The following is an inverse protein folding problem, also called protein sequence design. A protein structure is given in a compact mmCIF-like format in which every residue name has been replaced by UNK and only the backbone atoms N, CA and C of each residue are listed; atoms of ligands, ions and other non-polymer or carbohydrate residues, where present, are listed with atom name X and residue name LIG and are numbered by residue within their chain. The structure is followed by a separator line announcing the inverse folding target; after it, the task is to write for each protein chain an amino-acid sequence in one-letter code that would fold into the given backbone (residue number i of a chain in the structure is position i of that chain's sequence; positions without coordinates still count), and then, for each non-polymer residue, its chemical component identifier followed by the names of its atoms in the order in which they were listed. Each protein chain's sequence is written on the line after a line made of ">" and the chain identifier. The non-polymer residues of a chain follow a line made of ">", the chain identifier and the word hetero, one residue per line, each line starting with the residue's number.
data_IF_070893129036
#
_entry.id   IF_070893129036
#
_cell.length_a   1.000
_cell.length_b   1.000
_cell.length_c   1.000
_cell.angle_alpha   90.00
_cell.angle_beta   90.00
_cell.angle_gamma   90.00
#
_symmetry.space_group_name_H-M   'P 1'
#
loop_
_entity.id
_entity.type
_entity.pdbx_description
1 polymer ?
#
# COMPACT_ATOMS: atom_id res chain seq x y z
N UNK A 1 6.61 -0.98 -2.20
CA UNK A 1 6.47 -1.92 -0.71
C UNK A 1 6.69 -1.74 0.75
N UNK A 2 6.08 -1.52 1.66
CA UNK A 2 6.61 -1.40 3.11
C UNK A 2 7.12 -2.03 4.04
N UNK A 3 8.26 -1.86 4.78
CA UNK A 3 8.44 -2.84 5.76
C UNK A 3 7.53 -2.34 6.63
N UNK A 4 7.13 -3.70 7.50
CA UNK A 4 6.26 -3.83 8.65
C UNK A 4 6.24 -5.09 9.57
N UNK A 5 5.73 -4.95 11.13
CA UNK A 5 6.09 -6.49 11.95
C UNK A 5 4.33 -6.82 10.91
N UNK A 6 4.65 -8.62 10.39
CA UNK A 6 4.04 -9.42 9.86
C UNK A 6 3.30 -10.21 10.81
N UNK A 7 2.35 -11.41 10.25
CA UNK A 7 1.82 -12.33 12.03
C UNK A 7 0.62 -11.53 12.34
N UNK A 8 -0.06 -10.50 12.10
CA UNK A 8 -0.67 -9.80 12.71
C UNK A 8 -1.61 -9.54 11.94
N UNK A 9 -2.94 -9.02 12.69
CA UNK A 9 -4.42 -8.70 11.82
C UNK A 9 -3.90 -7.24 11.06
N UNK A 10 -4.95 -7.30 9.86
CA UNK A 10 -5.28 -6.01 9.20
C UNK A 10 -5.31 -4.77 9.87
N UNK A 11 -6.22 -4.82 10.66
CA UNK A 11 -6.67 -3.98 11.91
C UNK A 11 -5.24 -3.01 12.76
N UNK A 12 -4.68 -4.46 13.33
CA UNK A 12 -3.22 -3.77 13.91
C UNK A 12 -2.10 -3.52 12.91
N UNK A 13 -1.98 -3.75 11.36
CA UNK A 13 -0.72 -3.40 11.00
C UNK A 13 -1.40 -1.68 10.07
N UNK A 14 -2.57 -1.57 10.15
CA UNK A 14 -2.84 -0.13 9.73
C UNK A 14 -3.43 0.64 10.65
N UNK A 15 -3.67 0.51 12.13
CA UNK A 15 -3.60 1.23 13.11
C UNK A 15 -2.58 1.76 13.73
N UNK A 16 -1.90 0.52 14.27
CA UNK A 16 -0.55 0.63 14.87
C UNK A 16 0.95 1.09 14.25
N UNK A 17 0.76 0.43 13.66
CA UNK A 17 1.55 0.35 12.14
C UNK A 17 1.90 1.26 11.59
N UNK A 18 0.95 1.56 10.92
CA UNK A 18 0.73 2.40 9.92
C UNK A 18 0.14 4.03 9.94
N UNK A 19 -0.21 4.12 11.23
CA UNK A 19 -0.91 5.26 11.99
C UNK A 19 -2.50 5.85 11.63
N UNK A 20 -2.87 4.99 10.94
CA UNK A 20 -4.18 4.97 10.64
C UNK A 20 -5.08 5.17 11.97
N UNK A 21 -6.43 6.58 11.91
CA UNK A 21 -7.25 5.76 12.69
C UNK A 21 -8.03 5.12 12.91
N UNK A 22 -8.42 4.18 13.60
CA UNK A 22 -9.96 3.41 13.62
C UNK A 22 -11.05 3.76 13.14
N UNK A 23 -11.48 4.75 13.13
CA UNK A 23 -12.29 5.65 12.28
C UNK A 23 -12.14 6.31 11.05
N UNK A 24 -10.99 6.13 10.51
CA UNK A 24 -10.02 6.10 9.24
C UNK A 24 -10.62 5.10 8.27
N UNK A 25 -9.85 3.90 9.34
CA UNK A 25 -10.10 2.39 8.60
C UNK A 25 -11.90 1.99 8.32
N UNK A 26 -12.84 2.67 9.60
CA UNK A 26 -13.93 1.77 9.28
C UNK A 26 -14.94 2.74 8.27
N UNK A 27 -14.26 4.12 8.36
CA UNK A 27 -15.35 5.13 7.56
C UNK A 27 -14.90 5.70 6.07
N UNK A 28 -13.29 5.40 6.01
CA UNK A 28 -13.06 5.91 4.42
C UNK A 28 -12.44 4.57 4.28
N UNK A 29 -12.04 3.77 4.17
CA UNK A 29 -11.69 2.49 3.36
C UNK A 29 -12.84 1.21 3.42
N UNK A 30 -13.41 1.28 2.45
CA UNK A 30 -14.94 0.65 2.05
C UNK A 30 -14.59 -0.72 1.22
N UNK A 31 -13.25 -0.52 0.91
CA UNK A 31 -12.76 -1.84 0.17
C UNK A 31 -11.52 -2.34 0.98
N UNK A 32 -11.38 -3.79 1.09
CA UNK A 32 -9.98 -4.11 1.71
C UNK A 32 -9.96 -5.78 0.65
N UNK A 33 -8.97 -5.77 0.02
CA UNK A 33 -8.30 -7.29 -0.42
C UNK A 33 -7.07 -7.58 0.32
N UNK A 34 -6.92 -8.97 0.70
CA UNK A 34 -5.59 -9.33 1.03
C UNK A 34 -5.93 -10.40 -0.07
N UNK A 35 -4.26 -10.48 -1.07
CA UNK A 35 -3.69 -11.58 -1.75
C UNK A 35 -5.30 -11.77 -2.54
N UNK A 36 -5.81 -10.69 -3.22
CA UNK A 36 -6.77 -10.59 -4.21
C UNK A 36 -8.73 -11.35 -3.42
N UNK A 37 -8.11 -11.41 -2.63
CA UNK A 37 -9.52 -12.21 -1.87
C UNK A 37 -10.24 -10.97 -1.06
N UNK A 38 -11.21 -10.47 -1.33
CA UNK A 38 -12.21 -9.53 -0.68
C UNK A 38 -12.27 -9.78 1.19
N UNK A 39 -11.73 -9.41 2.23
CA UNK A 39 -11.96 -9.43 3.30
C UNK A 39 -12.59 -8.38 4.34
N UNK A 40 -13.62 -8.85 4.97
CA UNK A 40 -14.95 -8.17 5.86
C UNK A 40 -14.91 -7.84 7.15
N UNK A 41 -14.25 -8.76 8.06
CA UNK A 41 -13.18 -8.52 9.14
C UNK A 41 -11.61 -8.45 9.24
N UNK A 42 -11.53 -7.36 9.51
CA UNK A 42 -9.98 -7.01 9.43
C UNK A 42 -8.97 -7.23 10.63
N UNK A 43 -10.27 -7.80 11.84
CA UNK A 43 -9.06 -8.93 13.03
C UNK A 43 -8.86 -10.09 12.42
N UNK A 44 -9.62 -10.84 12.00
CA UNK A 44 -9.04 -12.18 11.64
C UNK A 44 -8.07 -12.16 10.66
N UNK A 45 -8.57 -11.14 9.56
CA UNK A 45 -7.62 -11.69 8.42
C UNK A 45 -6.40 -11.44 8.66
N UNK A 46 -5.34 -11.79 8.80
CA UNK A 46 -3.83 -12.11 9.57
C UNK A 46 -2.86 -11.65 7.53
N UNK A 47 -2.13 -10.71 7.88
CA UNK A 47 -1.25 -10.02 6.94
C UNK A 47 0.18 -10.52 7.00
N UNK A 48 0.60 -12.14 5.83
CA UNK A 48 2.35 -12.18 6.13
C UNK A 48 3.18 -11.95 5.12
N UNK A 49 4.35 -12.06 5.21
CA UNK A 49 5.71 -12.05 4.46
C UNK A 49 4.54 -12.17 2.70
N UNK A 50 5.38 -10.77 2.14
CA UNK A 50 5.13 -10.96 0.99
C UNK A 50 3.46 -10.76 0.55
N UNK A 51 2.85 -10.74 1.48
CA UNK A 51 1.22 -10.18 1.25
C UNK A 51 1.09 -9.01 0.60
N UNK A 52 -0.30 -8.91 -0.33
CA UNK A 52 -0.50 -7.79 -1.03
C UNK A 52 -1.88 -7.30 -0.26
N UNK A 53 -2.10 -6.08 0.09
CA UNK A 53 -3.38 -5.51 0.93
C UNK A 53 -3.50 -4.10 -0.21
N UNK A 54 -5.08 -4.60 -0.48
CA UNK A 54 -5.38 -3.39 -1.30
C UNK A 54 -6.55 -2.68 -1.12
N UNK A 55 -6.06 -1.47 -0.74
CA UNK A 55 -7.65 -0.48 -0.14
C UNK A 55 -8.20 0.41 -0.95
N UNK A 56 -9.38 0.41 -0.70
CA UNK A 56 -10.44 1.86 -1.35
C UNK A 56 -11.35 2.04 -0.64
N UNK A 57 -11.33 3.45 -1.37
CA UNK A 57 -12.74 4.32 -0.63
C UNK A 57 -13.88 3.93 -0.81
N UNK A 58 -13.84 3.55 -1.99
CA UNK A 58 -15.56 3.14 -3.33
C UNK A 58 -14.49 2.16 -4.13
N UNK A 59 -15.91 1.27 -4.85
CA UNK A 59 -15.43 1.54 -5.93
C UNK A 59 -17.17 1.35 -6.90
N UNK A 60 -16.88 1.29 -7.68
CA UNK A 60 -18.48 1.58 -8.25
C UNK A 60 -18.88 0.60 -8.93
N UNK A 61 -20.39 0.87 -9.31
CA UNK A 61 -21.28 -0.50 -9.91
C UNK A 61 -21.03 -2.11 -9.08
N UNK A 62 -21.71 -2.63 -9.70
CA UNK A 62 -21.72 -4.06 -9.17
C UNK A 62 -20.63 -4.29 -8.25
N UNK A 63 -19.21 -4.22 -8.47
CA UNK A 63 -18.07 -4.30 -7.91
C UNK A 63 -17.92 -3.74 -6.54
N UNK A 64 -18.95 -2.23 -6.63
CA UNK A 64 -18.80 -1.72 -5.22
C UNK A 64 -19.94 -2.69 -4.27
N UNK A 65 -21.03 -2.58 -5.08
CA UNK A 65 -22.21 -3.59 -4.26
C UNK A 65 -21.82 -4.77 -3.53
N UNK A 66 -20.57 -5.69 -4.12
CA UNK A 66 -20.57 -6.87 -4.20
C UNK A 66 -19.37 -6.95 -3.02
N UNK A 67 -18.54 -6.39 -3.79
CA UNK A 67 -16.93 -5.98 -3.23
C UNK A 67 -16.55 -5.42 -1.99
N UNK A 68 -17.76 -4.49 -1.32
CA UNK A 68 -17.68 -3.42 -0.11
C UNK A 68 -17.49 -4.65 1.25
N UNK A 69 -16.64 -3.43 1.99
CA UNK A 69 -16.83 -4.82 3.47
C UNK A 69 -17.98 -4.56 3.71
N UNK A 70 -18.61 -5.73 4.18
CA UNK A 70 -20.23 -5.51 5.51
C UNK A 70 -21.01 -5.15 4.42
N UNK A 71 -21.08 -5.35 2.91
CA UNK A 71 -22.42 -5.30 2.06
C UNK A 71 -22.89 -5.98 1.85
N UNK A 72 -24.47 -5.72 2.10
CA UNK A 72 -25.75 -6.85 1.99
C UNK A 72 -25.62 -8.11 0.91
N UNK A 73 -24.83 -7.77 -0.26
CA UNK A 73 -24.64 -8.85 -1.46
C UNK A 73 -23.42 -9.47 -0.85
N UNK A 74 -22.56 -9.64 0.25
CA UNK A 74 -21.55 -10.36 0.29
C UNK A 74 -21.49 -11.86 0.51
N UNK A 75 -22.77 -12.35 0.28
CA UNK A 75 -23.11 -13.53 0.18
C UNK A 75 -22.57 -13.84 -1.54
N UNK A 76 -22.94 -13.03 -2.14
CA UNK A 76 -22.61 -13.37 -3.73
C UNK A 76 -21.14 -13.73 -3.88
N UNK A 77 -20.14 -13.16 -2.84
CA UNK A 77 -18.98 -13.64 -3.29
C UNK A 77 -18.20 -14.65 -2.08
N UNK A 78 -19.08 -14.70 -1.70
CA UNK A 78 -19.13 -16.38 -0.51
C UNK A 78 -17.51 -17.45 -1.08
N UNK A 79 -17.26 -17.69 -2.11
CA UNK A 79 -16.95 -18.75 -2.52
C UNK A 79 -15.13 -18.08 -2.65
N UNK A 80 -15.00 -16.37 -3.05
CA UNK A 80 -13.67 -15.52 -3.01
C UNK A 80 -13.47 -14.38 -2.02
N UNK A 81 -14.09 -14.67 -1.18
CA UNK A 81 -13.66 -14.20 0.32
C UNK A 81 -12.35 -14.63 1.03
N UNK A 82 -11.77 -13.91 1.82
CA UNK A 82 -10.71 -14.07 2.51
C UNK A 82 -10.98 -15.37 3.34
N UNK A 83 -10.56 -16.61 3.51
CA UNK A 83 -10.83 -17.21 4.71
C UNK A 83 -9.83 -17.42 5.87
N UNK A 84 -9.99 -17.26 7.10
CA UNK A 84 -8.85 -17.67 7.75
C UNK A 84 -7.91 -19.14 7.60
N UNK A 85 -6.36 -18.74 7.38
CA UNK A 85 -5.50 -19.70 7.29
C UNK A 85 -5.25 -19.82 8.68
N UNK A 86 -5.27 -20.51 9.33
CA UNK A 86 -4.36 -21.38 10.68
C UNK A 86 -3.20 -21.04 10.64
N UNK A 87 -2.84 -20.14 10.34
CA UNK A 87 -1.20 -20.13 10.50
C UNK A 87 -0.60 -18.98 11.71
N UNK A 88 -0.78 -18.79 12.65
CA UNK A 88 -0.67 -17.86 13.63
C UNK A 88 0.43 -17.95 14.05
N UNK A 89 1.86 -17.16 13.18
CA UNK A 89 2.89 -16.65 13.46
C UNK A 89 3.18 -15.72 14.09
N UNK A 90 4.41 -15.92 14.94
CA UNK A 90 3.97 -14.69 15.69
C UNK A 90 4.85 -13.75 14.99
N UNK A 91 4.12 -12.64 15.81
CA UNK A 91 4.81 -11.05 14.80
C UNK A 91 6.19 -10.78 14.53
N UNK A 92 6.84 -10.76 13.04
CA UNK A 92 7.89 -10.69 13.03
C UNK A 92 8.05 -9.58 11.80
N UNK A 93 9.29 -9.20 11.54
CA UNK A 93 9.40 -8.34 10.75
C UNK A 93 9.43 -8.45 8.87
N UNK A 94 8.95 -7.90 8.45
CA UNK A 94 8.61 -8.53 6.76
C UNK A 94 8.05 -7.69 6.22
N UNK A 95 7.87 -7.52 4.57
CA UNK A 95 7.21 -6.94 3.49
C UNK A 95 6.47 -6.98 3.49
N UNK A 96 5.56 -5.96 2.58
CA UNK A 96 4.33 -6.53 1.79
C UNK A 96 4.35 -5.68 1.23
N UNK A 97 3.08 -5.53 -0.05
CA UNK A 97 2.63 -4.86 -1.23
C UNK A 97 1.72 -4.41 -0.55
N UNK A 98 1.86 -2.78 -0.27
CA UNK A 98 0.48 -2.27 -0.48
C UNK A 98 0.17 -1.23 -1.60
N UNK A 99 -1.16 -1.62 -2.30
CA UNK A 99 -2.11 -1.32 -3.49
C UNK A 99 -3.28 0.02 -2.90
N UNK A 100 -2.76 1.20 -2.75
CA UNK A 100 -3.89 2.28 -2.99
C UNK A 100 -4.42 2.88 -3.97
N UNK A 101 -5.75 2.92 -4.15
CA UNK A 101 -6.81 3.18 -4.83
C UNK A 101 -7.58 4.40 -4.56
N UNK A 102 -8.23 5.18 -5.52
CA UNK A 102 -9.18 6.10 -5.41
C UNK A 102 -8.59 7.19 -4.67
N UNK A 103 -9.50 7.37 -4.15
CA UNK A 103 -9.31 8.74 -3.01
C UNK A 103 -7.80 7.96 -1.81
N UNK A 104 -8.15 6.95 -1.42
CA UNK A 104 -6.83 6.85 -0.66
C UNK A 104 -5.90 6.65 -1.04
N UNK A 105 -5.57 6.32 -2.36
CA UNK A 105 -4.20 7.10 -3.18
C UNK A 105 -3.74 8.52 -2.66
N UNK A 106 -4.68 9.51 -2.56
CA UNK A 106 -4.20 10.71 -2.31
C UNK A 106 -4.16 11.12 -1.22
N UNK A 107 -4.85 10.44 -0.21
CA UNK A 107 -5.18 11.21 1.17
C UNK A 107 -3.14 10.17 1.70
N UNK A 108 -3.27 8.82 1.74
CA UNK A 108 -2.66 7.93 2.25
C UNK A 108 -1.14 8.08 1.27
N UNK A 109 -1.44 8.15 -0.02
CA UNK A 109 0.26 8.04 -0.94
C UNK A 109 1.08 9.45 -0.69
N UNK A 110 1.21 10.50 -0.24
CA UNK A 110 1.63 11.28 0.21
C UNK A 110 2.53 10.92 1.59
N UNK A 111 1.99 10.29 2.43
CA UNK A 111 2.52 10.01 3.68
C UNK A 111 3.52 8.96 3.62
N UNK A 112 3.18 8.08 2.54
CA UNK A 112 3.56 7.06 2.35
C UNK A 112 4.94 7.06 1.82
N UNK A 113 5.06 7.76 0.73
CA UNK A 113 6.57 8.54 0.14
C UNK A 113 7.63 9.47 1.26
N UNK A 114 6.61 10.18 1.89
CA UNK A 114 7.39 10.92 2.90
C UNK A 114 7.92 10.19 3.72
N UNK A 115 7.13 8.81 4.51
CA UNK A 115 8.11 7.99 5.23
C UNK A 115 9.29 6.93 4.62
N UNK A 116 9.12 6.47 3.25
CA UNK A 116 9.68 6.03 2.28
C UNK A 116 8.99 4.52 2.01
N UNK A 117 9.20 4.30 1.04
CA UNK A 117 8.62 2.59 0.33
C UNK A 117 9.89 2.24 -0.41
N UNK A 118 9.92 1.02 -0.55
CA UNK A 118 10.46 -0.12 -1.57
C UNK A 118 10.18 -0.47 -1.96
N UNK A 119 11.16 0.09 -3.96
CA UNK A 119 10.39 0.07 -5.36
C UNK A 119 11.69 -0.49 -5.79
N UNK A 120 11.39 -1.66 -6.74
CA UNK A 120 12.18 -2.07 -8.25
C UNK A 120 13.13 -0.63 -8.92
N UNK A 121 14.54 -0.89 -8.53
CA UNK A 121 14.86 0.18 -9.23
C UNK A 121 14.79 0.24 -10.70
N UNK A 122 14.44 -0.60 -11.80
CA UNK A 122 14.24 -0.79 -13.38
C UNK A 122 13.05 0.15 -13.20
N UNK A 123 11.49 -0.18 -12.65
CA UNK A 123 10.31 0.42 -12.62
C UNK A 123 10.96 1.76 -11.69
N UNK A 124 11.40 2.20 -11.27
CA UNK A 124 11.84 3.92 -10.75
C UNK A 124 12.33 4.66 -11.60
N UNK A 125 13.04 3.94 -12.58
CA UNK A 125 14.02 4.55 -13.18
C UNK A 125 13.26 4.57 -15.11
N UNK A 126 12.35 3.52 -15.06
CA UNK A 126 11.09 3.22 -15.82
C UNK A 126 10.27 4.59 -15.89
N UNK A 127 9.81 4.97 -14.66
CA UNK A 127 8.82 5.47 -14.33
C UNK A 127 8.87 6.93 -14.46
N UNK A 128 10.52 7.01 -13.91
CA UNK A 128 11.18 8.68 -13.59
C UNK A 128 11.26 9.29 -15.27
N UNK A 129 12.07 8.21 -16.29
CA UNK A 129 11.86 8.65 -17.86
C UNK A 129 10.70 9.39 -18.62
N UNK A 130 9.86 8.64 -17.57
CA UNK A 130 7.97 9.01 -18.56
C UNK A 130 7.12 10.06 -18.22
N UNK A 131 8.20 10.47 -16.55
CA UNK A 131 7.16 12.11 -16.36
C UNK A 131 7.51 13.09 -16.46
N UNK A 132 6.46 14.01 -16.78
CA UNK A 132 6.37 15.55 -17.15
C UNK A 132 7.26 16.17 -16.66
N UNK A 133 8.05 17.91 -17.01
CA UNK A 133 8.52 18.02 -16.47
C UNK A 133 7.98 18.95 -14.97
N UNK A 134 6.42 19.57 -15.25
CA UNK A 134 5.73 19.34 -13.49
C UNK A 134 5.84 18.30 -12.73
N UNK A 135 5.69 17.16 -12.95
CA UNK A 135 6.07 16.58 -11.67
C UNK A 135 7.62 16.91 -11.10
N UNK A 136 8.66 16.85 -11.92
CA UNK A 136 9.56 17.07 -11.80
C UNK A 136 9.31 18.88 -10.78
N UNK A 137 8.84 19.57 -11.02
CA UNK A 137 8.97 21.24 -10.30
C UNK A 137 7.91 20.67 -9.13
N UNK A 138 7.01 19.62 -8.94
CA UNK A 138 6.87 19.27 -7.47
C UNK A 138 7.90 18.65 -6.56
N UNK A 139 8.62 17.68 -7.14
CA UNK A 139 9.28 17.30 -6.12
C UNK A 139 10.70 18.13 -5.45
N UNK A 140 10.71 18.14 -4.71
CA UNK A 140 11.96 19.23 -4.17
C UNK A 140 13.09 18.34 -3.81
N UNK A 141 13.31 17.43 -2.86
CA UNK A 141 14.20 16.37 -2.88
C UNK A 141 14.11 15.00 -2.45
N UNK A 142 14.54 14.42 -3.20
CA UNK A 142 14.82 12.48 -3.52
C UNK A 142 15.96 11.97 -2.52
N UNK A 143 15.61 10.72 -1.37
CA UNK A 143 16.68 10.28 -0.47
C UNK A 143 16.51 8.60 -0.99
N UNK A 144 17.56 8.09 -2.04
CA UNK A 144 17.55 7.04 -2.37
C UNK A 144 18.61 6.11 -1.71
N UNK A 145 18.04 5.14 -1.02
CA UNK A 145 19.36 4.27 -0.30
C UNK A 145 19.63 4.87 0.92
N UNK A 146 19.09 6.02 1.01
CA UNK A 146 19.63 6.91 2.51
C UNK A 146 20.25 8.16 1.69
N UNK A 147 20.96 8.07 0.78
CA UNK A 147 21.74 9.22 -0.08
C UNK A 147 20.73 9.96 -0.89
N UNK A 148 21.13 11.13 -0.22
CA UNK A 148 20.08 12.57 -0.95
C UNK A 148 20.88 13.09 -2.29
N UNK A 149 19.57 13.04 -3.14
CA UNK A 149 20.06 13.86 -4.62
C UNK A 149 19.23 14.66 -5.50
N UNK A 150 19.77 15.61 -5.93
CA UNK A 150 19.02 16.50 -6.87
C UNK A 150 18.20 16.10 -7.85
N UNK A 151 16.85 16.27 -8.36
CA UNK A 151 16.27 15.68 -9.16
C UNK A 151 16.84 15.35 -10.28
N UNK A 152 17.38 16.53 -10.82
CA UNK A 152 18.42 16.56 -12.15
C UNK A 152 19.42 14.72 -12.35
N UNK A 153 19.65 14.98 -10.92
CA UNK A 153 20.92 13.53 -10.85
C UNK A 153 20.00 12.21 -11.08
N UNK A 154 18.56 12.28 -10.47
CA UNK A 154 17.94 11.05 -10.36
C UNK A 154 17.78 10.44 -12.00
N UNK A 155 17.24 10.77 -13.01
CA UNK A 155 17.81 10.67 -13.98
C UNK A 155 18.52 9.65 -14.39
N UNK A 156 20.29 10.32 -14.43
CA UNK A 156 21.10 9.80 -14.56
C UNK A 156 21.73 8.76 -13.15
N UNK A 157 20.85 8.17 -12.48
CA UNK A 157 21.27 7.09 -11.63
C UNK A 157 21.10 5.63 -12.04
N UNK A 158 21.90 4.92 -12.53
CA UNK A 158 22.20 3.55 -12.69
C UNK A 158 21.25 3.26 -11.65
N UNK A 159 20.23 3.00 -11.70
CA UNK A 159 19.36 1.74 -10.61
C UNK A 159 19.68 0.57 -10.82
N UNK A 160 20.16 -0.61 -10.36
CA UNK A 160 20.32 -1.90 -10.52
C UNK A 160 19.11 -2.74 -10.50
N UNK A 161 19.55 -3.81 -10.81
CA UNK A 161 17.73 -4.94 -10.74
C UNK A 161 17.28 -5.25 -9.48
N UNK A 162 17.09 -4.38 -8.18
CA UNK A 162 17.04 -4.22 -7.20
C UNK A 162 15.75 -3.30 -6.87
N UNK A 163 15.44 -3.83 -5.49
CA UNK A 163 14.61 -2.97 -4.67
C UNK A 163 16.01 -2.45 -3.78
N UNK A 164 15.05 -0.84 -4.14
CA UNK A 164 15.86 0.45 -3.43
C UNK A 164 14.97 1.08 -2.51
N UNK A 165 15.29 1.94 -1.91
CA UNK A 165 14.79 2.77 -0.73
C UNK A 165 14.61 3.91 -1.05
N UNK A 166 13.46 4.22 -1.61
CA UNK A 166 12.90 5.40 -1.77
C UNK A 166 12.42 6.86 -1.15
N UNK A 167 12.33 7.60 -0.74
CA UNK A 167 11.94 8.73 0.54
C UNK A 167 11.35 9.58 -0.25
N UNK A 168 10.74 10.45 -0.10
CA UNK A 168 10.53 11.62 -1.17
C UNK A 168 9.90 12.99 0.03
N UNK A 169 10.55 14.11 -0.19
CA UNK A 169 10.06 15.47 0.52
C UNK A 169 9.65 15.83 -0.84
N UNK A 170 8.26 16.19 -0.44
CA UNK A 170 7.05 17.59 -0.91
C UNK A 170 6.45 18.05 -0.27
N UNK A 171 6.51 19.47 -0.16
CA UNK A 171 5.64 20.73 -0.16
C UNK A 171 4.85 19.91 1.21
#
# INVERSE_FOLDING_TARGET
>A
MVKTRVGCSIKTLLCQQLGLSPEYLEKRIQTIFLDGRPVDDVNSATVMQGSTLALSAAMPGLAGATLRKGSYYASMRSQISYREMTTSKSPHEGMILLKLFNLILKELGPAFLKQGIWINGKDLSDFFKRQSDDFWAGCKAARVDGKEFDLDKLLEIKYADRYVFLKLKTC
#
